data_IF_078588136196
#
_entry.id   IF_078588136196
#
_cell.length_a   1.000
_cell.length_b   1.000
_cell.length_c   1.000
_cell.angle_alpha   90.00
_cell.angle_beta   90.00
_cell.angle_gamma   90.00
#
_symmetry.space_group_name_H-M   'P 1'
#
loop_
_entity.id
_entity.type
_entity.pdbx_description
1 polymer ?
#
# COMPACT_ATOMS: atom_id res chain seq x y z
N UNK A 1 -11.81 -1.86 6.10
CA UNK A 1 -12.94 -0.80 6.94
C UNK A 1 -13.40 0.25 5.82
N UNK A 2 -12.05 1.49 5.43
CA UNK A 2 -12.11 2.55 4.77
C UNK A 2 -13.54 2.49 3.95
N UNK A 3 -13.40 1.61 2.58
CA UNK A 3 -15.11 1.05 2.12
C UNK A 3 -16.34 0.85 1.97
N UNK A 4 -16.11 0.25 3.93
CA UNK A 4 -17.39 0.37 4.40
C UNK A 4 -17.94 1.48 5.21
N UNK A 5 -17.10 2.22 5.71
CA UNK A 5 -17.01 3.90 5.51
C UNK A 5 -17.54 4.61 4.82
N UNK A 6 -16.89 4.84 3.65
CA UNK A 6 -17.49 5.45 2.52
C UNK A 6 -18.96 5.44 2.13
N UNK A 7 -19.14 3.89 1.66
CA UNK A 7 -20.56 3.70 1.31
C UNK A 7 -21.87 4.01 2.87
N UNK A 8 -20.86 4.13 4.09
CA UNK A 8 -22.28 4.11 5.02
C UNK A 8 -22.04 6.01 5.00
N UNK A 9 -20.93 6.58 4.76
CA UNK A 9 -21.12 7.80 4.31
C UNK A 9 -21.53 8.42 3.20
N UNK A 10 -21.54 7.60 1.99
CA UNK A 10 -22.42 8.24 1.16
C UNK A 10 -24.24 8.09 1.26
N UNK A 11 -24.41 7.05 1.80
CA UNK A 11 -26.06 6.87 2.35
C UNK A 11 -26.41 7.62 3.53
N UNK A 12 -25.60 8.75 4.69
CA UNK A 12 -25.72 9.28 5.09
C UNK A 12 -26.14 10.54 4.82
N UNK A 13 -25.15 10.88 3.96
CA UNK A 13 -25.18 12.52 3.17
C UNK A 13 -26.80 12.32 2.19
N UNK A 14 -26.65 11.15 1.27
CA UNK A 14 -28.15 10.73 0.75
C UNK A 14 -29.66 10.99 1.36
N UNK A 15 -29.35 11.00 2.76
CA UNK A 15 -30.31 10.87 3.76
C UNK A 15 -30.74 12.19 4.39
N UNK A 16 -29.54 13.25 4.66
CA UNK A 16 -29.08 14.01 4.96
C UNK A 16 -29.93 15.30 4.38
N UNK A 17 -29.53 15.04 2.82
CA UNK A 17 -30.62 16.24 2.09
C UNK A 17 -31.37 15.88 1.18
N UNK A 18 -32.17 14.64 1.80
CA UNK A 18 -33.96 14.02 1.39
C UNK A 18 -34.49 14.81 1.94
N UNK A 19 -35.65 15.43 1.36
CA UNK A 19 -36.62 16.38 2.20
C UNK A 19 -37.80 15.41 2.15
N UNK A 20 -37.74 14.34 2.47
CA UNK A 20 -38.53 13.07 2.49
C UNK A 20 -38.85 13.12 4.05
N UNK A 21 -37.63 13.17 4.54
CA UNK A 21 -37.50 12.90 5.81
C UNK A 21 -37.77 14.27 6.99
N UNK A 22 -37.94 14.28 8.44
CA UNK A 22 -38.19 15.15 9.01
C UNK A 22 -36.98 16.10 9.32
N UNK A 23 -36.81 16.71 9.98
CA UNK A 23 -36.09 17.72 10.65
C UNK A 23 -35.30 17.19 11.49
N UNK A 24 -35.96 16.53 12.68
CA UNK A 24 -34.92 15.48 13.74
C UNK A 24 -34.60 14.28 13.04
N UNK A 25 -35.14 13.18 12.39
CA UNK A 25 -34.17 12.17 11.55
C UNK A 25 -32.57 12.84 10.63
N UNK A 26 -33.27 14.32 10.04
CA UNK A 26 -31.58 14.84 9.02
C UNK A 26 -30.85 15.10 10.38
N UNK A 27 -31.38 15.86 11.42
CA UNK A 27 -30.14 16.49 12.39
C UNK A 27 -29.89 15.18 13.69
N UNK A 28 -30.22 14.03 13.31
CA UNK A 28 -29.65 12.77 13.80
C UNK A 28 -28.97 12.16 13.00
N UNK A 29 -29.04 12.27 11.78
CA UNK A 29 -28.24 11.51 10.49
C UNK A 29 -26.91 12.10 10.60
N UNK A 30 -27.00 13.68 10.79
CA UNK A 30 -25.66 14.71 11.02
C UNK A 30 -24.79 14.35 11.58
N UNK A 31 -25.52 14.41 13.30
CA UNK A 31 -24.45 14.02 14.36
C UNK A 31 -24.02 12.22 14.04
N UNK A 32 -24.70 11.51 12.75
CA UNK A 32 -24.17 10.17 12.78
C UNK A 32 -23.04 10.53 12.02
N UNK A 33 -22.89 11.14 11.03
CA UNK A 33 -21.99 11.64 9.85
C UNK A 33 -20.70 12.50 10.71
N UNK A 34 -21.12 13.38 11.69
CA UNK A 34 -20.02 13.96 12.69
C UNK A 34 -19.24 12.46 13.51
N UNK A 35 -19.78 11.89 13.93
CA UNK A 35 -19.29 10.65 14.36
C UNK A 35 -18.79 9.89 13.64
N UNK A 36 -18.95 9.58 12.17
CA UNK A 36 -18.40 8.75 11.41
C UNK A 36 -17.14 9.14 11.02
N UNK A 37 -17.05 10.90 10.69
CA UNK A 37 -15.85 11.12 10.35
C UNK A 37 -15.23 11.74 11.55
N UNK A 38 -15.12 11.45 12.78
CA UNK A 38 -13.99 11.27 13.85
C UNK A 38 -13.48 10.21 14.03
N UNK A 39 -14.02 8.41 13.48
CA UNK A 39 -13.74 7.37 13.30
C UNK A 39 -12.84 7.13 11.84
N UNK A 40 -13.46 7.78 11.32
CA UNK A 40 -12.71 8.09 9.84
C UNK A 40 -11.26 8.95 9.78
N UNK A 41 -11.37 10.01 10.81
CA UNK A 41 -9.80 10.62 10.97
C UNK A 41 -8.55 9.36 11.48
N UNK A 42 -9.60 8.71 12.36
CA UNK A 42 -8.74 7.61 13.30
C UNK A 42 -7.84 6.58 12.34
N UNK A 43 -8.97 5.64 11.26
CA UNK A 43 -8.44 5.06 10.22
C UNK A 43 -7.52 5.74 9.15
N UNK A 44 -7.58 6.63 9.33
CA UNK A 44 -6.79 7.38 8.12
C UNK A 44 -5.28 7.65 8.47
N UNK A 45 -5.66 8.27 9.63
CA UNK A 45 -4.32 8.35 10.21
C UNK A 45 -3.42 6.89 10.52
N UNK A 46 -4.04 5.91 10.17
CA UNK A 46 -3.21 4.53 10.13
C UNK A 46 -2.53 4.10 8.60
N UNK A 47 -0.98 4.13 8.61
CA UNK A 47 -0.68 4.01 7.49
C UNK A 47 -0.93 2.76 6.87
N UNK A 48 -1.36 2.29 7.59
CA UNK A 48 -1.25 0.29 7.27
C UNK A 48 -2.47 0.31 6.49
N UNK A 49 -3.81 1.27 6.77
CA UNK A 49 -4.80 0.87 5.75
C UNK A 49 -5.04 1.39 4.43
N UNK A 50 -3.78 2.87 4.79
CA UNK A 50 -3.43 3.44 3.12
C UNK A 50 -2.70 2.40 2.51
N UNK A 51 -1.95 2.01 2.73
CA UNK A 51 -0.71 0.87 2.06
C UNK A 51 -1.80 -0.39 1.71
N UNK A 52 -2.34 -1.17 2.47
CA UNK A 52 -2.98 -1.99 1.74
C UNK A 52 -4.20 -1.42 0.74
N UNK A 53 -5.04 -0.33 0.88
CA UNK A 53 -5.50 -0.30 -0.06
C UNK A 53 -5.31 0.16 -1.51
N UNK A 54 -3.51 0.83 -1.17
CA UNK A 54 -2.85 0.93 -2.74
C UNK A 54 -2.58 -0.73 -3.13
N UNK A 55 -2.30 -1.16 -2.46
CA UNK A 55 -1.70 -2.43 -2.77
C UNK A 55 -2.46 -4.17 -2.99
N UNK A 56 -4.22 -3.39 -2.85
CA UNK A 56 -5.38 -4.26 -3.42
C UNK A 56 -5.64 -4.32 -4.49
N UNK A 57 -5.43 -5.21 -5.80
CA UNK A 57 -5.32 -5.03 -6.89
C UNK A 57 -6.46 -4.16 -7.58
N UNK A 58 -8.03 -4.68 -6.99
CA UNK A 58 -8.78 -3.94 -7.34
C UNK A 58 -9.24 -2.21 -7.20
N UNK A 59 -8.34 -2.43 -6.46
CA UNK A 59 -8.64 -0.58 -5.69
C UNK A 59 -7.34 -0.17 -6.30
N UNK A 60 -5.72 -0.30 -5.99
CA UNK A 60 -4.73 0.48 -7.15
C UNK A 60 -5.26 2.25 -6.24
N UNK A 61 -4.84 3.09 -7.25
CA UNK A 61 -4.60 4.54 -6.86
C UNK A 61 -6.26 5.16 -7.40
N UNK A 62 -6.53 4.56 -8.65
CA UNK A 62 -8.05 4.05 -8.79
C UNK A 62 -9.07 4.48 -8.42
N UNK A 63 -9.61 3.62 -7.37
CA UNK A 63 -10.58 3.40 -6.12
C UNK A 63 -10.36 5.24 -5.52
N UNK A 64 -9.11 5.78 -5.05
CA UNK A 64 -9.66 6.97 -4.55
C UNK A 64 -9.80 8.17 -5.47
N UNK A 65 -9.24 8.32 -6.79
CA UNK A 65 -10.03 9.39 -7.87
C UNK A 65 -11.10 8.65 -8.04
N UNK A 66 -12.39 8.04 -8.00
CA UNK A 66 -13.21 7.37 -8.07
C UNK A 66 -14.19 7.79 -6.93
N UNK A 67 -13.38 7.82 -6.01
CA UNK A 67 -14.09 8.00 -4.48
C UNK A 67 -13.64 9.49 -4.26
N UNK A 68 -13.31 10.43 -5.17
CA UNK A 68 -13.13 11.97 -5.08
C UNK A 68 -12.31 12.22 -3.78
N UNK A 69 -11.51 11.37 -3.46
CA UNK A 69 -10.68 11.78 -2.34
C UNK A 69 -9.35 12.85 -2.37
N UNK A 70 -9.12 13.94 -1.94
CA UNK A 70 -8.70 15.26 -2.22
C UNK A 70 -7.35 14.67 -2.65
N UNK A 71 -6.36 15.29 -3.69
CA UNK A 71 -5.27 14.47 -4.64
C UNK A 71 -3.55 15.02 -3.04
N UNK A 72 -4.23 15.48 -2.75
CA UNK A 72 -3.11 15.24 -1.89
C UNK A 72 -3.19 14.58 -0.95
N UNK A 73 -3.98 13.88 -0.23
CA UNK A 73 -4.58 12.53 -0.06
C UNK A 73 -3.97 10.87 -0.90
N UNK A 74 -3.99 11.30 -1.73
CA UNK A 74 -3.49 10.26 -2.92
C UNK A 74 -2.16 10.26 -2.90
N UNK A 75 -1.79 11.82 -3.10
CA UNK A 75 -0.35 11.91 -3.25
C UNK A 75 0.57 11.38 -1.65
N UNK A 76 0.05 11.76 -0.80
CA UNK A 76 0.55 10.88 -0.05
C UNK A 76 0.76 9.54 0.66
N UNK A 77 -0.75 8.71 -0.17
CA UNK A 77 -0.69 7.25 0.20
C UNK A 77 0.26 6.70 -0.79
N UNK A 78 0.62 7.15 -1.78
CA UNK A 78 1.43 6.86 -2.96
C UNK A 78 2.71 6.91 -2.45
N UNK A 79 3.39 8.02 -1.49
CA UNK A 79 4.31 8.59 -1.12
C UNK A 79 4.67 7.56 -0.16
N UNK A 80 3.72 7.23 0.71
CA UNK A 80 3.64 6.07 2.10
C UNK A 80 4.26 4.77 1.43
N UNK A 81 3.30 4.28 0.45
CA UNK A 81 3.77 3.09 0.32
C UNK A 81 5.06 2.98 -0.42
N UNK A 82 6.04 3.96 -1.08
CA UNK A 82 7.12 3.67 -1.46
C UNK A 82 8.38 4.36 -0.61
N UNK A 83 8.03 5.19 0.45
CA UNK A 83 8.44 5.47 1.72
C UNK A 83 8.96 3.60 2.54
N UNK A 84 7.80 3.40 2.75
CA UNK A 84 7.68 1.58 3.21
C UNK A 84 8.29 0.66 2.68
N UNK A 85 8.34 0.94 1.49
CA UNK A 85 8.69 -0.34 0.34
C UNK A 85 10.39 0.08 0.54
N UNK A 86 10.49 0.96 0.48
CA UNK A 86 12.24 1.33 0.53
C UNK A 86 12.54 1.48 1.81
N UNK A 87 12.11 1.89 2.85
CA UNK A 87 12.23 1.42 4.07
C UNK A 87 12.81 -0.03 4.67
N UNK A 88 11.48 -0.97 4.14
CA UNK A 88 11.46 -2.36 4.23
C UNK A 88 12.68 -3.13 3.50
N UNK A 89 12.58 -2.85 2.49
CA UNK A 89 13.34 -3.82 1.55
C UNK A 89 14.54 -3.12 0.86
N UNK A 90 15.06 -2.18 0.99
CA UNK A 90 16.16 -1.30 0.66
C UNK A 90 16.84 -1.59 1.75
N UNK A 91 16.41 -1.18 2.86
CA UNK A 91 17.25 -1.28 4.66
C UNK A 91 18.00 -2.48 4.34
N UNK A 92 16.99 -3.68 4.13
CA UNK A 92 17.77 -5.10 3.80
C UNK A 92 18.50 -5.57 3.16
N UNK A 93 18.74 -4.88 2.25
CA UNK A 93 19.89 -4.97 0.77
C UNK A 93 20.77 -4.31 1.49
N UNK A 94 21.33 -3.59 2.03
CA UNK A 94 21.65 -2.86 2.53
C UNK A 94 22.78 -2.99 3.47
N UNK A 95 21.50 -3.70 4.52
CA UNK A 95 22.67 -4.49 5.92
C UNK A 95 22.84 -6.20 5.45
N UNK A 96 22.77 -6.63 4.28
CA UNK A 96 23.12 -7.81 3.60
C UNK A 96 24.63 -7.50 2.72
N UNK A 97 24.73 -6.38 2.36
CA UNK A 97 26.00 -5.32 1.72
C UNK A 97 27.00 -5.34 3.06
N UNK A 98 26.27 -4.60 4.11
CA UNK A 98 27.00 -4.47 5.25
C UNK A 98 28.17 -5.33 6.08
N UNK A 99 27.17 -6.65 5.68
CA UNK A 99 28.19 -7.39 6.43
C UNK A 99 29.04 -8.16 5.70
N UNK A 100 29.00 -7.93 4.17
CA UNK A 100 30.48 -7.96 3.19
C UNK A 100 31.48 -7.07 3.33
N UNK A 101 31.71 -5.99 4.37
CA UNK A 101 32.71 -5.25 4.90
C UNK A 101 32.87 -5.37 6.08
N UNK A 102 33.09 -6.09 7.15
CA UNK A 102 34.45 -6.49 7.74
C UNK A 102 35.50 -6.99 7.33
N UNK A 103 36.58 -5.68 6.64
CA UNK A 103 37.35 -6.10 6.57
C UNK A 103 38.15 -5.98 7.73
N UNK A 104 38.38 -7.64 8.13
CA UNK A 104 39.73 -8.43 9.02
C UNK A 104 40.49 -9.07 8.11
N UNK A 105 41.64 -8.16 8.51
CA UNK A 105 42.96 -8.67 8.14
C UNK A 105 43.61 -9.70 8.18
N UNK A 106 42.87 -11.02 8.04
CA UNK A 106 43.78 -12.33 7.72
C UNK A 106 43.54 -13.24 6.73
N UNK A 107 45.03 -13.69 6.40
CA UNK A 107 45.46 -14.82 5.46
C UNK A 107 44.16 -15.92 5.61
N UNK A 108 43.32 -16.29 5.07
CA UNK A 108 42.88 -17.86 4.72
C UNK A 108 42.20 -17.79 3.88
N UNK A 109 42.44 -18.56 2.73
CA UNK A 109 41.83 -19.28 1.81
C UNK A 109 40.38 -19.99 1.93
N UNK A 110 39.55 -18.83 1.83
CA UNK A 110 37.88 -19.52 1.80
C UNK A 110 37.60 -19.45 0.70
N UNK A 111 37.37 -20.40 -0.31
CA UNK A 111 36.85 -20.74 -1.51
C UNK A 111 35.85 -20.17 -1.81
N UNK A 112 35.81 -18.56 -2.60
CA UNK A 112 34.75 -18.40 -3.16
C UNK A 112 33.72 -19.27 -3.44
N UNK A 113 32.67 -19.60 -3.42
CA UNK A 113 31.62 -20.42 -3.49
C UNK A 113 31.36 -20.24 -5.38
N UNK A 114 31.22 -21.36 -6.39
CA UNK A 114 30.90 -21.10 -7.68
C UNK A 114 29.21 -20.89 -7.66
N UNK A 115 28.68 -20.45 -6.36
CA UNK A 115 27.11 -19.78 -6.55
C UNK A 115 27.16 -18.47 -6.17
N UNK A 116 28.47 -17.96 -5.52
CA UNK A 116 28.23 -16.00 -5.34
C UNK A 116 28.15 -15.20 -6.63
N UNK A 117 28.57 -16.18 -7.70
CA UNK A 117 29.00 -15.25 -9.33
C UNK A 117 28.03 -15.41 -9.97
N UNK A 118 26.70 -16.19 -9.59
CA UNK A 118 25.71 -16.76 -10.62
C UNK A 118 24.84 -14.84 -10.67
N UNK A 119 24.41 -15.15 -11.49
CA UNK A 119 23.83 -13.66 -11.85
C UNK A 119 22.16 -13.90 -11.09
N UNK A 120 21.95 -15.49 -11.29
CA UNK A 120 20.29 -15.61 -10.96
C UNK A 120 20.50 -15.78 -8.98
N UNK A 121 21.29 -15.50 -8.43
CA UNK A 121 21.54 -15.36 -6.85
C UNK A 121 22.01 -13.60 -6.20
N UNK A 122 22.23 -12.98 -7.41
CA UNK A 122 22.47 -11.87 -6.97
C UNK A 122 21.33 -10.76 -6.72
N UNK A 123 21.45 -10.34 -5.42
CA UNK A 123 20.37 -9.33 -4.96
C UNK A 123 20.20 -8.02 -6.16
N UNK A 124 18.40 -8.23 -6.24
CA UNK A 124 18.17 -7.33 -7.38
C UNK A 124 18.62 -6.21 -7.57
N UNK A 125 19.16 -5.38 -8.24
CA UNK A 125 20.12 -3.85 -8.14
C UNK A 125 18.44 -2.80 -7.63
N UNK A 126 18.89 -2.00 -6.70
CA UNK A 126 17.56 -0.85 -6.21
C UNK A 126 16.61 -0.45 -6.80
N UNK A 127 17.16 -0.14 -8.40
CA UNK A 127 16.42 0.37 -9.28
C UNK A 127 15.36 -0.84 -10.26
N UNK A 128 15.93 -1.90 -9.87
CA UNK A 128 14.42 -3.00 -10.39
C UNK A 128 13.62 -2.67 -9.18
N UNK A 129 13.54 -2.63 -7.71
CA UNK A 129 12.75 -2.69 -6.73
C UNK A 129 11.92 -1.41 -6.91
N UNK A 130 12.12 -0.07 -6.88
CA UNK A 130 11.16 0.64 -7.17
C UNK A 130 10.71 0.39 -9.17
N UNK A 131 11.22 -0.70 -9.86
CA UNK A 131 10.65 -0.45 -11.01
C UNK A 131 9.31 -1.04 -10.18
N UNK A 132 9.55 -2.60 -9.70
CA UNK A 132 8.75 -3.40 -9.53
C UNK A 132 7.01 -3.07 -8.84
N UNK A 133 7.61 -1.97 -7.82
CA UNK A 133 6.33 -0.85 -7.20
C UNK A 133 5.65 0.02 -8.75
N UNK A 134 6.23 0.21 -9.25
CA UNK A 134 5.93 1.11 -10.15
C UNK A 134 4.91 0.19 -11.58
N UNK A 135 5.40 -1.17 -11.71
CA UNK A 135 4.95 -1.54 -12.66
C UNK A 135 3.73 -2.17 -11.94
N UNK A 136 3.72 -2.53 -10.48
CA UNK A 136 2.64 -2.82 -10.18
C UNK A 136 1.03 -1.55 -10.02
N UNK A 137 1.67 -0.62 -10.02
CA UNK A 137 0.87 0.67 -9.79
C UNK A 137 0.47 1.18 -11.09
N UNK A 138 1.37 0.82 -12.35
CA UNK A 138 1.07 1.10 -13.75
C UNK A 138 0.12 0.13 -13.97
N UNK A 139 0.31 -1.05 -13.64
CA UNK A 139 -0.78 -1.94 -14.39
C UNK A 139 -2.12 -2.01 -13.94
N UNK A 140 -3.26 -2.43 -15.09
CA UNK A 140 -4.55 -1.97 -14.83
C UNK A 140 -5.36 -2.73 -13.63
N UNK A 141 -6.38 -1.76 -13.10
CA UNK A 141 -6.93 -2.36 -11.64
C UNK A 141 -7.74 -3.63 -12.29
N UNK A 142 -7.50 -4.78 -11.68
CA UNK A 142 -8.13 -6.28 -12.01
C UNK A 142 -9.60 -6.79 -10.91
N UNK A 143 -10.24 -6.68 -11.66
CA UNK A 143 -11.73 -7.12 -10.81
C UNK A 143 -11.10 -8.61 -9.87
N UNK A 144 -10.48 -9.12 -8.84
CA UNK A 144 -10.46 -9.12 -8.11
C UNK A 144 -10.94 -9.73 -6.92
N UNK A 145 -11.83 -10.99 -6.12
CA UNK A 145 -12.16 -11.24 -5.25
C UNK A 145 -11.94 -11.15 -3.84
N UNK A 146 -10.50 -12.65 -3.95
CA UNK A 146 -9.59 -12.78 -3.23
C UNK A 146 -8.07 -12.01 -3.56
N UNK A 147 -7.75 -10.78 -3.03
CA UNK A 147 -6.17 -10.13 -3.11
C UNK A 147 -5.42 -10.74 -2.59
N UNK A 148 -5.40 -11.63 -1.95
CA UNK A 148 -4.40 -12.42 -1.20
C UNK A 148 -4.09 -13.13 -1.98
N UNK A 149 -4.86 -14.29 -2.23
CA UNK A 149 -4.86 -15.81 -3.30
C UNK A 149 -4.33 -14.87 -4.42
N UNK A 150 -4.38 -13.20 -5.25
CA UNK A 150 -3.69 -12.99 -6.28
C UNK A 150 -2.62 -12.34 -6.35
N UNK A 151 -1.99 -11.87 -4.78
CA UNK A 151 -0.92 -12.07 -4.53
C UNK A 151 -0.18 -12.89 -4.97
N UNK A 152 -0.43 -14.23 -3.85
CA UNK A 152 0.02 -15.68 -3.89
C UNK A 152 0.62 -16.36 -5.26
N UNK A 153 -0.67 -16.05 -6.32
CA UNK A 153 -0.06 -16.39 -7.58
C UNK A 153 1.14 -15.86 -8.79
N UNK A 154 1.07 -14.59 -8.08
CA UNK A 154 1.91 -13.57 -8.95
C UNK A 154 3.13 -12.90 -8.14
N UNK A 155 3.55 -13.67 -7.02
CA UNK A 155 4.83 -13.74 -6.06
C UNK A 155 6.13 -13.94 -6.96
N UNK A 156 5.99 -15.02 -7.88
CA UNK A 156 7.43 -14.69 -8.64
C UNK A 156 7.43 -13.51 -10.03
N UNK A 157 6.22 -12.92 -10.00
CA UNK A 157 6.23 -11.55 -10.79
C UNK A 157 6.84 -10.27 -9.73
N UNK A 158 6.44 -10.24 -8.78
CA UNK A 158 6.43 -9.49 -7.87
C UNK A 158 6.87 -9.97 -6.54
N UNK A 159 8.61 -10.80 -6.60
CA UNK A 159 8.99 -11.04 -5.19
C UNK A 159 9.40 -10.29 -3.96
N UNK A 160 8.87 -9.24 -4.05
CA UNK A 160 9.26 -8.01 -2.56
C UNK A 160 7.92 -7.23 -2.34
N UNK A 161 7.00 -7.55 -3.21
CA UNK A 161 5.23 -7.00 -2.70
C UNK A 161 4.29 -8.07 -2.64
#
# INVERSE_FOLDING_TARGET
VILAMDHIDERLTTFSFNTKYTMAIRSAVRIGQKTLNHYYSLTDSSDVYRIAMVLHPRHKLSYFKTARWPAEWIMIAEELVQDEFEQSYMMETRMQDSDAEIIDNDNKEKSTNIFDSLPSLAPPKVVDLSSELDRYLKTDVEHVADAVAWWDERQAMYPHL
#
